data_IF_005092618211
#
_entry.id   IF_005092618211
#
_cell.length_a   1.000
_cell.length_b   1.000
_cell.length_c   1.000
_cell.angle_alpha   90.00
_cell.angle_beta   90.00
_cell.angle_gamma   90.00
#
_symmetry.space_group_name_H-M   'P 1'
#
loop_
_entity.id
_entity.type
_entity.pdbx_description
1 polymer ?
#
# COMPACT_ATOMS: atom_id res chain seq x y z
N UNK A 1 -27.91 -13.23 8.43
CA UNK A 1 -26.38 -14.14 8.50
C UNK A 1 -25.04 -13.29 8.98
N UNK A 2 -24.57 -13.66 10.27
CA UNK A 2 -23.28 -13.21 10.54
C UNK A 2 -22.36 -13.02 9.37
N UNK A 3 -21.62 -12.13 8.99
CA UNK A 3 -20.47 -12.37 8.60
C UNK A 3 -19.75 -13.18 9.35
N UNK A 4 -18.53 -13.88 8.82
CA UNK A 4 -17.21 -14.80 9.69
C UNK A 4 -16.02 -13.27 9.79
N UNK A 5 -16.28 -12.13 10.05
CA UNK A 5 -15.20 -10.93 9.91
C UNK A 5 -14.02 -11.68 10.91
N UNK A 6 -13.71 -12.36 11.42
CA UNK A 6 -12.77 -13.08 11.85
C UNK A 6 -12.07 -13.79 11.22
N UNK A 7 -11.98 -14.47 10.57
CA UNK A 7 -11.67 -15.70 9.53
C UNK A 7 -10.80 -14.38 8.32
N UNK A 8 -11.46 -13.29 8.05
CA UNK A 8 -11.05 -12.33 6.89
C UNK A 8 -10.07 -11.55 8.26
N UNK A 9 -10.25 -11.41 9.18
CA UNK A 9 -9.21 -10.67 10.03
C UNK A 9 -7.63 -11.39 10.09
N UNK A 10 -8.39 -12.71 10.54
CA UNK A 10 -7.29 -13.91 10.81
C UNK A 10 -6.15 -13.97 9.01
N UNK A 11 -6.79 -14.32 8.34
CA UNK A 11 -6.54 -14.27 6.99
C UNK A 11 -5.64 -13.04 6.45
N UNK A 12 -5.86 -11.62 6.67
CA UNK A 12 -5.73 -10.08 6.44
C UNK A 12 -4.47 -10.06 7.03
N UNK A 13 -4.39 -10.83 8.58
CA UNK A 13 -2.91 -10.67 9.48
C UNK A 13 -2.12 -11.50 8.93
N UNK A 14 -2.45 -13.12 8.60
CA UNK A 14 -1.06 -13.88 7.77
C UNK A 14 -0.71 -13.14 6.60
N UNK A 15 -1.41 -12.12 5.83
CA UNK A 15 -1.03 -11.88 4.69
C UNK A 15 -0.42 -10.61 4.87
N UNK A 16 -0.42 -10.12 5.87
CA UNK A 16 0.54 -8.87 6.04
C UNK A 16 1.58 -9.17 6.80
N UNK A 17 1.73 -10.01 7.62
CA UNK A 17 2.95 -10.67 8.16
C UNK A 17 3.72 -11.59 7.01
N UNK A 18 3.11 -12.31 6.21
CA UNK A 18 3.80 -12.70 5.09
C UNK A 18 4.13 -11.83 4.28
N UNK A 19 4.02 -10.89 4.02
CA UNK A 19 4.24 -9.76 3.20
C UNK A 19 5.26 -8.94 3.75
N UNK A 20 5.82 -9.20 4.94
CA UNK A 20 6.85 -8.03 5.95
C UNK A 20 7.93 -9.18 5.61
N UNK A 21 7.41 -10.56 5.67
CA UNK A 21 8.65 -11.52 5.88
C UNK A 21 9.58 -11.72 4.10
N UNK A 22 8.02 -12.12 3.25
CA UNK A 22 9.07 -11.58 1.45
C UNK A 22 9.84 -10.56 1.00
N UNK A 23 9.88 -8.98 2.01
CA UNK A 23 10.41 -8.49 1.96
C UNK A 23 11.88 -8.50 2.79
N UNK A 24 12.04 -9.40 3.18
CA UNK A 24 13.28 -9.33 4.35
C UNK A 24 14.21 -10.73 4.04
N UNK A 25 13.44 -11.81 3.58
CA UNK A 25 13.80 -13.33 3.41
C UNK A 25 13.49 -13.56 1.96
N UNK A 26 14.40 -14.39 1.26
CA UNK A 26 13.92 -15.13 0.12
C UNK A 26 13.26 -15.81 0.13
N UNK A 27 12.10 -16.23 -1.17
CA UNK A 27 10.79 -17.17 -0.93
C UNK A 27 10.94 -18.85 -0.30
N UNK A 28 12.41 -19.10 -0.32
CA UNK A 28 13.17 -19.98 0.30
C UNK A 28 12.77 -20.43 1.53
N UNK A 29 12.98 -19.59 2.13
CA UNK A 29 13.56 -19.24 3.59
C UNK A 29 12.02 -20.28 4.78
N UNK A 30 12.12 -20.91 5.74
CA UNK A 30 11.37 -21.85 6.53
C UNK A 30 10.45 -20.51 7.42
N UNK A 31 10.79 -19.46 7.47
CA UNK A 31 9.63 -18.34 8.35
C UNK A 31 8.87 -18.14 7.00
N UNK A 32 9.32 -17.72 5.59
CA UNK A 32 8.27 -17.75 4.50
C UNK A 32 7.24 -18.50 4.13
N UNK A 33 7.95 -19.58 4.07
CA UNK A 33 7.05 -21.24 3.67
C UNK A 33 5.90 -21.46 4.66
N UNK A 34 6.61 -21.15 6.16
CA UNK A 34 5.48 -21.63 7.13
C UNK A 34 4.49 -20.01 6.87
N UNK A 35 4.80 -18.80 7.03
CA UNK A 35 3.77 -17.65 6.91
C UNK A 35 2.72 -17.88 5.49
N UNK A 36 3.48 -18.71 4.59
CA UNK A 36 2.67 -19.10 3.43
C UNK A 36 1.55 -20.07 3.54
N UNK A 37 2.17 -21.04 4.77
CA UNK A 37 0.90 -22.23 4.88
C UNK A 37 0.10 -21.67 5.64
N UNK A 38 0.38 -20.52 6.87
CA UNK A 38 -0.83 -19.68 7.61
C UNK A 38 -2.06 -19.13 6.83
N UNK A 39 -1.04 -18.19 5.68
CA UNK A 39 -2.09 -17.71 4.43
C UNK A 39 -2.94 -18.67 4.17
N UNK A 40 -2.84 -19.97 3.67
CA UNK A 40 -3.44 -20.93 3.25
C UNK A 40 -4.41 -21.81 3.86
N UNK A 41 -4.44 -21.97 5.53
CA UNK A 41 -4.76 -22.49 6.59
C UNK A 41 -6.49 -21.21 6.86
N UNK A 42 -5.77 -19.94 6.53
CA UNK A 42 -7.00 -19.02 6.37
C UNK A 42 -8.00 -19.08 5.32
N UNK A 43 -6.99 -19.12 3.90
CA UNK A 43 -7.95 -18.83 2.83
C UNK A 43 -9.66 -19.67 2.79
N UNK A 44 -10.10 -21.19 3.30
CA UNK A 44 -11.20 -21.62 3.31
C UNK A 44 -12.57 -20.50 4.13
N UNK A 45 -11.60 -20.07 5.14
CA UNK A 45 -12.57 -19.41 5.92
C UNK A 45 -13.36 -17.60 4.93
N UNK A 46 -12.00 -17.16 4.08
CA UNK A 46 -12.46 -16.20 2.85
C UNK A 46 -13.54 -16.99 1.90
N UNK A 47 -13.46 -18.11 1.71
CA UNK A 47 -13.43 -18.69 0.05
C UNK A 47 -15.31 -19.27 0.74
N UNK A 48 -15.54 -19.30 2.13
CA UNK A 48 -16.95 -19.69 2.49
C UNK A 48 -17.80 -18.05 2.10
N UNK A 49 -17.20 -16.61 2.23
CA UNK A 49 -17.64 -15.73 1.82
C UNK A 49 -18.14 -15.46 0.26
N UNK A 50 -17.69 -16.07 -0.37
CA UNK A 50 -17.95 -16.41 -1.80
C UNK A 50 -16.60 -14.91 -2.24
N UNK A 51 -16.79 -14.42 -3.32
CA UNK A 51 -16.25 -13.64 -4.26
C UNK A 51 -16.20 -12.05 -2.98
N UNK A 52 -15.11 -11.73 -2.54
CA UNK A 52 -14.57 -10.39 -1.76
C UNK A 52 -13.80 -9.36 -2.74
N UNK A 53 -14.62 -8.23 -2.17
CA UNK A 53 -14.22 -6.98 -2.84
C UNK A 53 -13.80 -6.18 -1.60
N UNK A 54 -12.24 -5.52 -1.56
CA UNK A 54 -11.66 -4.81 -1.00
C UNK A 54 -11.41 -3.48 -1.71
N UNK A 55 -11.81 -2.31 -1.07
CA UNK A 55 -10.99 -0.99 -1.77
C UNK A 55 -9.55 -1.06 -1.08
N UNK A 56 -8.72 -0.39 -1.98
CA UNK A 56 -7.46 -0.05 -1.37
C UNK A 56 -7.56 2.10 -1.41
N UNK A 57 -7.87 2.48 -0.22
CA UNK A 57 -7.81 3.63 0.21
C UNK A 57 -6.25 3.73 0.50
N UNK A 58 -5.78 5.25 0.58
CA UNK A 58 -4.69 6.02 0.92
C UNK A 58 -3.97 5.58 2.26
N UNK A 59 -5.40 5.15 2.96
CA UNK A 59 -5.45 4.99 4.45
C UNK A 59 -5.14 3.75 4.99
N UNK A 60 -5.60 2.98 3.71
CA UNK A 60 -5.60 1.10 4.29
C UNK A 60 -6.61 1.13 3.27
N UNK A 61 -7.14 -0.62 3.59
CA UNK A 61 -7.64 -1.60 3.42
C UNK A 61 -9.22 -1.40 3.47
N UNK A 62 -9.97 -1.39 2.64
CA UNK A 62 -11.72 -0.67 3.41
C UNK A 62 -12.59 -2.40 2.56
N UNK A 63 -13.64 -2.59 3.59
CA UNK A 63 -14.45 -3.74 3.06
C UNK A 63 -15.79 -3.52 3.71
N UNK A 64 -17.18 -3.36 2.49
CA UNK A 64 -18.09 -2.23 2.96
C UNK A 64 -17.90 -1.28 3.41
N UNK A 65 -17.18 -0.34 3.38
CA UNK A 65 -17.03 0.67 3.81
C UNK A 65 -16.53 1.06 4.99
N UNK A 66 -16.10 0.14 5.62
CA UNK A 66 -15.26 -0.42 7.10
C UNK A 66 -14.39 -0.39 6.46
N UNK A 67 -12.87 0.30 7.57
CA UNK A 67 -11.57 0.16 7.71
C UNK A 67 -10.79 -1.12 8.46
N UNK A 68 -10.55 -1.98 7.52
CA UNK A 68 -9.77 -3.15 7.94
C UNK A 68 -8.78 -3.41 8.63
N UNK A 69 -8.84 -3.92 9.67
CA UNK A 69 -7.54 -3.84 10.75
C UNK A 69 -6.77 -2.81 10.51
N UNK A 70 -7.42 -1.53 11.01
CA UNK A 70 -6.67 -0.22 11.22
C UNK A 70 -5.80 -0.48 11.72
N UNK A 71 -5.52 -0.92 12.99
CA UNK A 71 -3.98 -1.62 13.73
C UNK A 71 -2.96 -2.01 13.09
N UNK A 72 -3.21 -3.45 12.03
CA UNK A 72 -1.76 -3.35 11.57
C UNK A 72 -1.54 -2.65 10.72
N UNK A 73 -0.73 -2.29 10.97
CA UNK A 73 0.49 -2.00 10.12
C UNK A 73 0.72 -1.98 9.11
N UNK A 74 1.07 -3.86 8.99
CA UNK A 74 1.74 -4.38 7.72
C UNK A 74 0.51 -4.13 6.39
N UNK A 75 -1.12 -4.27 7.06
CA UNK A 75 -1.81 -4.42 6.08
C UNK A 75 -2.22 -3.10 5.26
N UNK A 76 -1.78 -2.19 6.19
CA UNK A 76 -2.07 -0.72 5.70
C UNK A 76 -0.59 -0.43 4.67
N UNK A 77 0.73 -0.61 5.09
CA UNK A 77 1.91 -0.70 4.40
C UNK A 77 1.40 -1.37 2.97
N UNK A 78 0.99 -2.38 2.99
CA UNK A 78 0.44 -3.32 1.48
C UNK A 78 -0.26 -2.54 1.06
N UNK A 79 -1.33 -1.86 1.45
CA UNK A 79 -2.31 -1.28 0.82
C UNK A 79 -1.91 -0.02 0.70
N UNK A 80 -0.92 0.71 0.79
CA UNK A 80 -0.53 1.61 0.46
C UNK A 80 0.55 1.63 -1.05
N UNK A 81 1.14 0.65 -0.62
CA UNK A 81 1.85 0.86 -1.96
C UNK A 81 1.23 0.48 -3.17
N UNK A 82 0.43 -0.67 -3.11
CA UNK A 82 -0.80 -0.85 -4.11
C UNK A 82 -1.68 -0.01 -4.56
N UNK A 83 -1.61 1.53 -3.25
CA UNK A 83 -2.19 2.34 -3.90
C UNK A 83 -1.41 3.51 -4.51
N UNK A 84 -0.34 3.39 -4.31
CA UNK A 84 0.72 4.17 -5.05
C UNK A 84 1.47 3.41 -6.48
N UNK A 85 0.80 2.03 -6.12
CA UNK A 85 1.00 1.67 -7.60
C UNK A 85 -0.47 2.17 -9.25
N UNK A 86 -1.20 2.87 -7.98
CA UNK A 86 -2.77 2.84 -8.75
C UNK A 86 -3.68 2.17 -8.89
N UNK A 87 -3.68 1.09 -8.27
CA UNK A 87 -4.64 0.13 -7.55
C UNK A 87 -5.39 0.86 -6.84
N UNK A 88 -7.07 0.97 -6.87
CA UNK A 88 -7.81 1.19 -6.39
C UNK A 88 -8.75 0.04 -5.53
N UNK A 89 -8.79 -1.34 -6.03
CA UNK A 89 -10.03 -2.03 -5.06
C UNK A 89 -9.20 -3.75 -6.04
N UNK A 90 -9.28 -4.28 -5.21
CA UNK A 90 -9.11 -6.16 -5.35
C UNK A 90 -10.19 -6.70 -5.25
N UNK A 91 -10.48 -7.83 -6.01
CA UNK A 91 -11.53 -8.57 -6.26
C UNK A 91 -10.64 -9.77 -6.23
N UNK A 92 -10.70 -10.75 -4.83
CA UNK A 92 -10.64 -12.01 -4.18
C UNK A 92 -11.69 -13.18 -5.16
N UNK A 93 -11.57 -14.03 -5.79
CA UNK A 93 -12.61 -15.19 -6.03
C UNK A 93 -12.26 -16.48 -5.52
N UNK A 94 -13.03 -17.33 -5.24
CA UNK A 94 -12.94 -18.36 -4.07
C UNK A 94 -12.21 -19.59 -4.43
N UNK A 95 -11.22 -19.98 -4.17
CA UNK A 95 -10.39 -20.62 -4.89
C UNK A 95 -9.11 -19.93 -4.94
N UNK A 96 -9.00 -19.00 -4.64
CA UNK A 96 -7.26 -17.91 -4.32
C UNK A 96 -6.14 -19.12 -3.61
N UNK A 97 -4.80 -19.08 -3.64
CA UNK A 97 -4.07 -19.74 -3.18
C UNK A 97 -3.02 -19.00 -2.86
N UNK A 98 -1.94 -19.28 -2.19
CA UNK A 98 -1.07 -18.48 -1.29
C UNK A 98 0.03 -18.24 -2.49
N UNK A 99 -0.11 -18.88 -3.38
CA UNK A 99 0.72 -18.39 -4.74
C UNK A 99 0.38 -17.01 -5.21
N UNK A 100 -1.03 -17.36 -5.87
CA UNK A 100 -1.71 -15.71 -5.64
C UNK A 100 -1.45 -14.55 -5.24
N UNK A 101 -1.36 -14.75 -3.69
CA UNK A 101 -0.74 -13.65 -2.93
C UNK A 101 0.75 -13.41 -2.98
N UNK A 102 1.56 -14.20 -3.28
CA UNK A 102 3.23 -14.12 -3.61
C UNK A 102 2.92 -13.10 -4.83
N UNK A 103 1.75 -13.29 -6.11
CA UNK A 103 1.77 -12.36 -7.19
C UNK A 103 1.42 -10.93 -7.03
N UNK A 104 0.71 -10.95 -5.82
CA UNK A 104 0.08 -9.69 -5.43
C UNK A 104 1.17 -8.91 -4.33
N UNK A 105 2.04 -9.44 -3.72
CA UNK A 105 2.64 -8.76 -3.18
C UNK A 105 4.30 -8.56 -4.30
N UNK A 106 4.08 -9.13 -5.06
CA UNK A 106 4.83 -8.37 -6.65
C UNK A 106 4.45 -7.60 -7.45
N UNK A 107 3.13 -7.72 -7.21
CA UNK A 107 2.67 -6.13 -7.65
C UNK A 107 3.14 -4.90 -6.98
N UNK A 108 2.61 -5.21 -5.54
CA UNK A 108 2.38 -3.59 -4.63
C UNK A 108 4.24 -3.76 -4.47
N UNK A 109 5.21 -4.05 -4.57
CA UNK A 109 6.35 -4.06 -4.94
C UNK A 109 7.03 -3.50 -6.36
N UNK A 110 6.18 -3.96 -7.52
CA UNK A 110 6.69 -3.50 -8.51
C UNK A 110 7.22 -4.27 -10.00
N UNK A 111 7.94 -5.59 -9.37
CA UNK A 111 7.99 -6.68 -9.60
C UNK A 111 6.63 -7.49 -10.88
N UNK A 112 5.85 -7.65 -10.68
CA UNK A 112 4.78 -7.91 -11.40
C UNK A 112 3.83 -6.98 -11.61
N UNK A 113 3.17 -7.09 -13.33
CA UNK A 113 2.23 -5.86 -13.37
C UNK A 113 0.76 -7.06 -13.12
N UNK A 114 -0.08 -5.94 -13.01
CA UNK A 114 -1.25 -5.97 -12.10
C UNK A 114 -2.48 -7.15 -13.13
N UNK A 115 -1.81 -7.45 -14.16
CA UNK A 115 -2.62 -8.30 -14.90
C UNK A 115 -1.98 -9.44 -15.56
N UNK A 116 -0.89 -9.48 -14.64
CA UNK A 116 -0.32 -11.02 -15.03
C UNK A 116 -1.28 -12.30 -14.22
N UNK A 117 -0.67 -13.43 -15.02
CA UNK A 117 -1.36 -14.34 -14.41
C UNK A 117 -1.03 -15.22 -13.66
N UNK A 118 0.08 -14.83 -12.79
CA UNK A 118 0.12 -15.35 -11.51
C UNK A 118 -0.71 -14.65 -10.63
N UNK A 119 -1.41 -13.65 -10.63
CA UNK A 119 -2.63 -13.70 -10.08
C UNK A 119 -3.84 -13.94 -9.62
N UNK A 120 -3.75 -14.79 -11.33
CA UNK A 120 -4.87 -15.91 -11.10
C UNK A 120 -6.39 -15.75 -10.47
N UNK A 121 -7.02 -16.49 -9.13
CA UNK A 121 -8.12 -15.89 -9.04
C UNK A 121 -8.39 -14.34 -7.77
N UNK A 122 -7.06 -13.71 -7.83
CA UNK A 122 -7.19 -12.40 -7.45
C UNK A 122 -7.17 -11.22 -8.97
N UNK A 123 -8.08 -10.42 -8.71
CA UNK A 123 -8.73 -9.59 -9.84
C UNK A 123 -7.91 -8.02 -9.25
N UNK A 124 -7.50 -7.50 -9.95
CA UNK A 124 -6.62 -5.77 -9.68
C UNK A 124 -7.58 -4.89 -10.06
N UNK A 125 -8.34 -4.05 -9.43
CA UNK A 125 -8.83 -2.56 -10.30
C UNK A 125 -8.30 -1.16 -10.28
N UNK A 126 -7.90 -1.25 -11.24
CA UNK A 126 -6.61 0.35 -11.44
C UNK A 126 -7.78 1.42 -11.54
N UNK A 127 -7.24 2.66 -11.05
CA UNK A 127 -7.72 3.79 -11.20
C UNK A 127 -7.53 4.36 -12.57
N UNK A 128 -8.38 5.08 -13.29
CA UNK A 128 -8.64 5.83 -14.42
C UNK A 128 -7.67 6.11 -14.72
N UNK A 129 -6.74 6.95 -14.28
CA UNK A 129 -5.17 7.45 -14.70
C UNK A 129 -3.91 6.59 -14.58
N UNK A 130 -4.34 5.69 -13.70
CA UNK A 130 -3.34 4.02 -13.79
C UNK A 130 -3.78 3.32 -14.61
N UNK A 131 -5.10 3.17 -15.47
CA UNK A 131 -4.67 2.31 -16.34
C UNK A 131 -4.48 3.29 -17.73
N UNK A 132 -4.84 4.77 -17.96
CA UNK A 132 -4.37 5.25 -19.00
C UNK A 132 -3.02 5.36 -19.34
N UNK A 133 -2.00 5.50 -18.10
CA UNK A 133 -0.65 5.32 -17.94
C UNK A 133 -0.62 3.52 -17.91
N UNK A 134 -0.92 2.90 -17.76
CA UNK A 134 -0.73 1.32 -18.31
C UNK A 134 -0.84 1.17 -19.83
N UNK A 135 -1.89 1.94 -20.54
CA UNK A 135 -2.53 1.07 -21.69
C UNK A 135 -1.11 2.39 -22.93
N UNK A 136 -0.58 3.50 -21.96
CA UNK A 136 0.17 4.37 -23.22
C UNK A 136 1.73 3.57 -22.65
N UNK A 137 1.61 3.18 -21.65
CA UNK A 137 3.29 2.13 -21.80
C UNK A 137 2.82 0.75 -22.14
N UNK A 138 1.78 0.06 -22.83
CA UNK A 138 2.05 -0.96 -23.71
C UNK A 138 2.06 0.22 -24.84
N UNK A 139 1.51 0.36 -25.26
CA UNK A 139 1.42 0.86 -27.08
C UNK A 139 3.16 1.62 -26.96
N UNK A 140 3.66 2.01 -26.23
CA UNK A 140 5.45 2.52 -25.58
C UNK A 140 5.87 0.90 -26.14
N UNK A 141 5.47 0.48 -25.58
CA UNK A 141 6.55 -1.33 -25.74
C UNK A 141 5.96 -2.30 -27.04
N UNK A 142 5.21 -1.76 -27.62
CA UNK A 142 4.93 -2.26 -29.16
C UNK A 142 5.87 -1.58 -29.79
N UNK A 143 7.11 -1.88 -30.48
CA UNK A 143 7.53 -1.60 -31.84
C UNK A 143 6.95 -2.20 -32.83
N UNK A 144 5.85 -1.82 -33.50
CA UNK A 144 5.48 -1.86 -34.70
C UNK A 144 6.65 -2.46 -35.79
N UNK A 145 7.23 -3.36 -36.78
CA UNK A 145 8.29 -2.89 -37.65
C UNK A 145 7.54 -1.82 -38.25
N UNK A 146 8.49 -1.12 -38.85
CA UNK A 146 8.24 0.12 -39.52
C UNK A 146 7.75 -0.08 -41.04
N UNK A 147 6.08 0.47 -41.00
CA UNK A 147 6.22 0.90 -41.99
C UNK A 147 6.80 2.00 -43.15
N UNK A 148 7.46 1.89 -44.29
CA UNK A 148 7.96 2.48 -45.05
C UNK A 148 7.02 3.76 -45.06
N UNK A 149 7.58 5.14 -45.00
CA UNK A 149 6.69 6.67 -45.38
C UNK A 149 6.72 6.49 -47.25
N UNK A 150 5.80 6.51 -47.75
CA UNK A 150 5.33 6.92 -49.34
C UNK A 150 5.94 8.51 -48.65
N UNK A 151 6.68 8.92 -49.82
CA UNK A 151 7.49 10.14 -50.04
C UNK A 151 6.26 11.12 -50.31
N UNK A 152 6.38 11.86 -49.83
CA UNK A 152 5.56 13.50 -49.93
C UNK A 152 6.14 14.16 -51.16
N UNK A 153 5.35 14.45 -52.12
CA UNK A 153 5.85 15.45 -53.39
C UNK A 153 6.34 16.81 -52.77
N UNK A 154 7.25 17.71 -53.38
CA UNK A 154 7.86 19.18 -52.96
C UNK A 154 6.67 20.01 -53.18
N UNK A 155 6.26 21.22 -51.71
CA UNK A 155 5.59 22.09 -52.14
C UNK A 155 6.56 23.27 -52.97
N UNK A 156 5.73 23.55 -53.81
CA UNK A 156 6.05 24.79 -54.38
C UNK A 156 6.11 25.65 -53.23
N UNK A 157 7.15 27.30 -53.86
CA UNK A 157 7.44 27.91 -53.20
C UNK A 157 6.54 29.26 -53.26
N UNK A 158 6.32 29.55 -52.13
CA UNK A 158 5.55 31.06 -52.20
C UNK A 158 6.61 32.47 -52.08
N UNK A 159 5.98 33.48 -52.86
CA UNK A 159 6.52 34.89 -53.18
C UNK A 159 6.64 35.82 -51.93
N UNK A 160 7.27 36.91 -51.46
CA UNK A 160 7.45 37.74 -50.36
C UNK A 160 6.34 38.40 -50.06
N UNK A 161 6.43 38.72 -48.55
CA UNK A 161 5.51 39.23 -47.78
C UNK A 161 5.36 41.06 -48.06
N UNK A 162 4.35 41.66 -47.57
CA UNK A 162 3.95 43.08 -47.81
C UNK A 162 4.18 43.58 -46.53
N UNK A 163 5.04 45.24 -46.53
CA UNK A 163 4.87 45.47 -44.89
C UNK A 163 3.64 46.12 -43.40
N UNK A 164 4.15 46.17 -43.14
CA UNK A 164 4.13 46.17 -41.26
C UNK A 164 2.90 47.47 -41.40
N UNK A 165 2.21 47.79 -41.06
CA UNK A 165 1.06 48.91 -40.47
C UNK A 165 1.32 49.16 -39.07
N UNK A 166 1.47 50.46 -38.36
CA UNK A 166 1.67 50.90 -37.29
C UNK A 166 0.97 51.41 -36.02
N UNK A 167 0.67 51.04 -35.07
CA UNK A 167 0.33 52.06 -34.09
C UNK A 167 -0.98 51.51 -33.40
N UNK A 168 -1.24 52.10 -32.12
CA UNK A 168 -0.52 53.06 -30.84
C UNK A 168 -0.53 52.97 -29.51
N UNK A 169 -0.25 53.69 -29.19
CA UNK A 169 0.50 53.11 -27.39
C UNK A 169 -0.96 53.28 -26.45
N UNK A 170 -0.41 53.06 -25.02
CA UNK A 170 -0.66 53.78 -23.69
C UNK A 170 -1.62 52.47 -22.73
N UNK A 171 -1.70 52.99 -21.66
CA UNK A 171 -0.93 53.54 -20.74
C UNK A 171 -0.28 52.26 -19.63
N UNK A 172 0.31 53.08 -18.84
CA UNK A 172 1.26 52.67 -17.68
C UNK A 172 0.24 52.28 -16.41
N UNK A 173 0.03 51.22 -15.93
CA UNK A 173 -0.70 51.35 -14.05
C UNK A 173 0.45 50.18 -13.48
N UNK A 174 0.72 50.67 -12.61
CA UNK A 174 0.65 50.39 -10.85
C UNK A 174 1.08 48.78 -10.49
N UNK A 175 2.48 48.97 -9.62
CA UNK A 175 2.83 47.94 -8.69
C UNK A 175 1.75 47.86 -7.74
N UNK A 176 1.62 46.72 -7.25
CA UNK A 176 1.28 45.92 -5.84
C UNK A 176 1.65 44.81 -5.47
N UNK A 177 2.54 45.51 -4.12
CA UNK A 177 3.29 43.86 -3.72
C UNK A 177 1.69 43.02 -3.06
N UNK A 178 2.24 41.81 -2.83
CA UNK A 178 1.47 40.84 -2.29
C UNK A 178 1.88 40.83 -0.47
N UNK A 179 0.89 40.68 -0.45
CA UNK A 179 1.32 41.04 1.70
C UNK A 179 1.47 39.40 2.18
N UNK A 180 2.80 39.48 3.06
CA UNK A 180 3.00 38.29 3.79
C UNK A 180 2.27 37.52 4.24
N UNK A 181 2.70 36.07 4.29
CA UNK A 181 2.16 35.14 5.23
C UNK A 181 1.65 35.53 6.34
N UNK A 182 0.12 35.22 7.05
CA UNK A 182 0.06 35.29 8.54
C UNK A 182 1.09 34.31 9.09
N UNK A 183 1.80 34.77 9.76
CA UNK A 183 2.33 34.17 11.41
C UNK A 183 1.25 33.71 12.45
N UNK A 184 0.79 33.08 12.90
CA UNK A 184 0.17 32.19 13.87
C UNK A 184 1.50 32.11 14.74
N UNK A 185 2.25 33.30 15.51
CA UNK A 185 2.82 32.57 16.83
C UNK A 185 2.06 34.13 17.86
N UNK A 186 1.49 33.32 18.73
CA UNK A 186 0.99 34.19 19.90
C UNK A 186 1.89 33.38 21.05
N UNK A 187 2.38 34.75 21.57
CA UNK A 187 3.38 34.46 22.64
C UNK A 187 3.41 33.71 24.12
N UNK A 188 3.91 33.52 25.03
CA UNK A 188 3.86 32.93 25.71
C UNK A 188 3.67 33.75 27.23
N UNK A 189 2.81 33.26 28.33
CA UNK A 189 2.66 33.75 29.69
C UNK A 189 3.74 32.91 30.18
N UNK A 190 4.96 33.80 30.63
CA UNK A 190 5.94 32.97 32.26
C UNK A 190 4.93 34.19 33.54
N UNK A 191 5.21 33.28 34.23
CA UNK A 191 5.23 33.57 35.66
C UNK A 191 5.63 32.31 36.74
N UNK A 192 5.49 31.41 36.83
CA UNK A 192 7.12 31.61 38.19
C UNK A 192 6.43 31.35 39.60
N UNK A 193 7.37 30.24 39.76
CA UNK A 193 7.22 29.73 41.46
C UNK A 193 6.00 29.13 42.37
N UNK A 194 6.12 28.62 43.08
CA UNK A 194 7.02 27.76 43.87
C UNK A 194 6.20 26.39 44.10
N UNK A 195 7.65 24.97 44.22
CA UNK A 195 8.09 24.70 45.08
C UNK A 195 7.45 23.31 45.74
N UNK A 196 8.59 22.48 46.40
CA UNK A 196 8.53 20.86 46.55
C UNK A 196 8.33 20.03 45.09
N UNK A 197 9.39 19.39 44.55
CA UNK A 197 9.96 18.62 45.69
C UNK A 197 10.24 16.76 45.29
N UNK A 198 10.42 16.08 44.74
CA UNK A 198 11.00 14.51 44.25
C UNK A 198 10.33 13.84 44.84
N UNK A 199 9.69 12.86 44.48
CA UNK A 199 9.76 11.56 45.20
C UNK A 199 9.24 10.23 44.36
N UNK A 200 9.84 8.99 44.43
CA UNK A 200 10.02 7.93 44.22
C UNK A 200 9.28 7.07 43.39
N UNK A 201 10.35 6.79 42.41
CA UNK A 201 10.31 5.30 41.68
C UNK A 201 10.33 4.08 42.78
N UNK A 202 9.19 3.47 42.73
CA UNK A 202 9.36 1.78 43.30
C UNK A 202 10.24 0.95 42.56
N UNK A 203 11.26 1.08 43.17
CA UNK A 203 12.16 0.18 42.64
C UNK A 203 11.82 -1.24 43.92
N UNK A 204 11.17 -2.41 43.12
CA UNK A 204 10.93 -3.50 44.54
C UNK A 204 12.20 -4.93 43.37
N UNK A 205 13.58 -4.54 44.46
CA UNK A 205 14.06 -5.18 44.30
C UNK A 205 13.80 -7.05 45.07
N UNK A 206 14.48 -8.10 44.34
CA UNK A 206 14.91 -9.46 45.29
C UNK A 206 13.85 -10.25 45.99
N UNK A 207 13.98 -11.73 46.01
CA UNK A 207 14.67 -12.86 46.45
C UNK A 207 13.64 -13.65 47.20
N UNK A 208 13.69 -14.97 47.30
CA UNK A 208 13.00 -15.87 47.76
C UNK A 208 11.71 -16.79 46.86
N UNK A 209 11.94 -18.04 46.42
CA UNK A 209 12.30 -19.07 46.84
C UNK A 209 12.99 -20.12 46.22
N UNK A 210 13.89 -20.81 45.77
CA UNK A 210 14.50 -22.21 45.55
C UNK A 210 13.55 -22.89 47.09
N UNK A 211 12.65 -23.97 45.84
CA UNK A 211 12.42 -25.02 46.60
C UNK A 211 12.17 -26.22 45.36
N UNK A 212 13.21 -26.96 45.67
CA UNK A 212 13.42 -28.36 44.77
C UNK A 212 12.49 -29.17 45.97
N UNK A 213 11.61 -29.68 45.34
CA UNK A 213 11.01 -31.12 45.90
C UNK A 213 11.03 -31.83 44.68
N UNK A 214 12.48 -32.87 45.38
CA UNK A 214 12.47 -34.54 44.74
C UNK A 214 11.29 -35.28 45.24
N UNK A 215 10.66 -35.99 44.78
CA UNK A 215 9.48 -37.04 45.24
C UNK A 215 9.38 -37.95 43.63
N UNK A 216 10.28 -39.10 43.75
CA UNK A 216 9.85 -40.37 44.07
C UNK A 216 8.32 -40.76 43.78
N UNK A 217 8.29 -41.61 42.72
CA UNK A 217 8.93 -42.91 42.64
C UNK A 217 7.29 -43.93 43.25
N UNK A 218 6.87 -44.69 41.95
CA UNK A 218 5.86 -45.63 42.23
C UNK A 218 5.62 -45.85 40.62
N UNK A 219 6.23 -46.87 39.93
CA UNK A 219 6.42 -48.52 40.56
C UNK A 219 4.65 -48.98 39.98
N UNK A 220 4.74 -50.17 39.42
CA UNK A 220 3.57 -51.36 39.14
C UNK A 220 2.59 -50.23 38.66
N UNK A 221 1.31 -51.18 38.23
CA UNK A 221 1.24 -52.80 38.12
C UNK A 221 0.20 -52.95 36.89
N UNK A 222 0.82 -54.31 36.08
CA UNK A 222 0.07 -55.28 35.38
C UNK A 222 -0.96 -54.77 34.09
#
# INVERSE_FOLDING_TARGET
MAIDTGAVDRALGAIGTTFRLTRLYPPSHPAVLEAMRQISSGLPGLAALGTVEWKIGATGLHWHGQHLLPRNTQVAELAGLLFARGVRAIQVNPGVTAEHWLGLFGVAVGNVAPDDAVLGRIAVLLGRRASQRLSASRVLGEVPPAPAPPAPPPPPAPAPAPPPAAAPAAPVLVAASPPPPRSETVAPGRQRRDGRSPRCWPHRDRKTSMRASKSCGSSHRM
#
